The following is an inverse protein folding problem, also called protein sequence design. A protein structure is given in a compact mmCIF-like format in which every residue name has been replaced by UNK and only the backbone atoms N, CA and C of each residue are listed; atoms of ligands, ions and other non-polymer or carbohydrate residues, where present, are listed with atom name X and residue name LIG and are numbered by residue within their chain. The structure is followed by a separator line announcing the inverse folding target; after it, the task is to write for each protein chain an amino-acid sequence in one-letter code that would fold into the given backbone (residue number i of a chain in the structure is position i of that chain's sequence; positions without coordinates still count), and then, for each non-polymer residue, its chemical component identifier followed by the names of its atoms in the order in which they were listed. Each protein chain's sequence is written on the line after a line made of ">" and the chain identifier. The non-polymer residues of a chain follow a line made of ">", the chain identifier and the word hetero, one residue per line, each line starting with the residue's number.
data_IF_248474563806
#
_entry.id   IF_248474563806
#
_cell.length_a   1.000
_cell.length_b   1.000
_cell.length_c   1.000
_cell.angle_alpha   90.00
_cell.angle_beta   90.00
_cell.angle_gamma   90.00
#
_symmetry.space_group_name_H-M   'P 1'
#
loop_
_entity.id
_entity.type
_entity.pdbx_description
1 polymer ?
#
# COMPACT_ATOMS: atom_id res chain seq x y z
N UNK A 1 2.13 -9.04 -18.39
CA UNK A 1 1.42 -8.79 -17.38
C UNK A 1 1.13 -7.60 -16.68
N UNK A 2 -0.11 -7.81 -16.01
CA UNK A 2 -0.86 -5.84 -15.67
C UNK A 2 -0.12 -5.96 -14.40
N UNK A 3 0.89 -4.29 -14.51
CA UNK A 3 1.74 -4.01 -13.27
C UNK A 3 0.95 -3.10 -12.67
N UNK A 4 0.68 -3.75 -11.41
CA UNK A 4 0.69 -2.46 -10.04
C UNK A 4 1.18 -1.67 -9.40
N UNK A 5 0.99 -0.77 -9.15
CA UNK A 5 1.56 0.25 -9.13
C UNK A 5 1.12 0.87 -7.62
N UNK A 6 1.57 1.21 -6.50
CA UNK A 6 1.36 1.94 -4.90
C UNK A 6 2.34 3.07 -5.04
N UNK A 7 1.39 3.96 -5.14
CA UNK A 7 2.57 5.16 -4.47
C UNK A 7 2.13 5.85 -2.94
N UNK A 8 3.09 6.00 -2.08
CA UNK A 8 2.79 6.14 -0.55
C UNK A 8 3.57 7.74 -0.69
N UNK A 9 2.80 9.10 -0.39
CA UNK A 9 3.66 9.63 0.04
C UNK A 9 3.73 10.27 1.72
N UNK A 10 4.00 11.30 1.75
CA UNK A 10 3.49 11.46 3.59
C UNK A 10 2.18 11.10 4.01
N UNK A 11 1.39 12.18 3.54
CA UNK A 11 -0.08 12.47 4.13
C UNK A 11 -1.46 11.53 2.87
N UNK A 12 -0.92 10.47 2.08
CA UNK A 12 -1.59 9.96 1.48
C UNK A 12 -1.05 8.80 0.86
N UNK A 13 -2.39 8.09 -0.08
CA UNK A 13 -1.58 7.08 -0.87
C UNK A 13 -1.97 6.92 -2.13
N UNK A 14 -1.68 6.38 -3.19
CA UNK A 14 -2.52 6.11 -4.72
C UNK A 14 -2.11 4.83 -5.30
N UNK A 15 -3.43 3.99 -5.21
CA UNK A 15 -3.39 2.36 -6.02
C UNK A 15 -3.50 2.68 -7.47
N UNK A 16 -2.77 2.10 -8.33
CA UNK A 16 -3.75 1.82 -9.82
C UNK A 16 -3.32 0.01 -10.35
N UNK A 17 -4.61 -0.34 -10.23
CA UNK A 17 -4.41 -1.50 -10.37
C UNK A 17 -4.25 -2.15 -12.14
N UNK A 18 -2.94 -2.07 -12.96
CA UNK A 18 -2.99 -2.05 -14.21
C UNK A 18 -3.57 -1.45 -15.20
N UNK A 19 -4.61 -0.65 -14.49
CA UNK A 19 -5.34 0.57 -15.52
C UNK A 19 -5.47 1.54 -14.19
N UNK A 20 -5.54 3.08 -15.13
CA UNK A 20 -5.11 4.08 -14.23
C UNK A 20 -6.77 4.52 -13.95
N UNK A 21 -7.17 3.96 -15.10
CA UNK A 21 -9.47 4.31 -14.45
C UNK A 21 -9.59 3.90 -13.07
N UNK A 22 -8.92 2.63 -12.92
CA UNK A 22 -9.46 2.17 -11.81
C UNK A 22 -8.43 2.19 -10.27
N UNK A 23 -7.81 3.43 -10.86
CA UNK A 23 -7.13 4.73 -9.77
C UNK A 23 -7.65 4.86 -8.21
N UNK A 24 -7.36 4.44 -7.13
CA UNK A 24 -7.82 4.43 -5.57
C UNK A 24 -7.07 5.82 -5.29
N UNK A 25 -7.48 6.69 -4.35
CA UNK A 25 -6.62 7.47 -2.88
C UNK A 25 -7.28 7.31 -2.39
N UNK A 26 -6.61 7.63 -1.54
CA UNK A 26 -7.06 7.67 -0.36
C UNK A 26 -5.98 9.10 1.03
N UNK A 27 -6.31 9.44 2.19
CA UNK A 27 -5.48 9.92 3.00
C UNK A 27 -5.11 9.20 3.90
N UNK A 28 -3.63 9.01 4.52
CA UNK A 28 -3.23 8.13 5.91
C UNK A 28 -3.47 9.16 6.56
N UNK A 29 -4.01 8.02 7.76
CA UNK A 29 -4.44 8.34 9.04
C UNK A 29 -3.68 8.35 9.89
N UNK A 30 -2.80 7.08 10.09
CA UNK A 30 -1.47 7.10 10.95
C UNK A 30 -0.93 6.12 10.30
N UNK A 31 0.66 6.15 10.38
CA UNK A 31 1.34 5.73 10.02
C UNK A 31 2.62 4.76 10.93
N UNK A 32 3.06 3.98 11.43
CA UNK A 32 4.04 3.37 11.68
C UNK A 32 5.39 2.45 11.37
N UNK A 33 6.42 3.31 11.48
CA UNK A 33 7.64 2.62 10.70
C UNK A 33 8.77 2.33 11.82
N UNK A 34 8.87 1.09 11.33
CA UNK A 34 10.00 -0.31 12.37
C UNK A 34 10.53 -0.76 11.27
N UNK A 35 11.43 -0.28 10.75
CA UNK A 35 12.87 -0.76 10.10
C UNK A 35 14.40 -0.49 10.74
N UNK A 36 14.92 -1.50 10.64
CA UNK A 36 16.27 -1.88 11.30
C UNK A 36 16.85 -1.71 10.22
N UNK A 37 16.31 -2.00 9.13
CA UNK A 37 17.33 -1.63 7.59
C UNK A 37 16.28 -1.40 6.78
N UNK A 38 16.38 0.39 6.26
CA UNK A 38 15.28 0.33 5.21
C UNK A 38 15.08 -0.76 3.87
N UNK A 39 14.02 -1.64 3.63
CA UNK A 39 13.37 -1.98 2.65
C UNK A 39 14.18 -3.60 2.07
N UNK A 40 15.10 -3.54 3.75
CA UNK A 40 15.54 -5.12 3.70
C UNK A 40 15.05 -5.71 5.29
N UNK A 41 15.47 -5.26 5.71
CA UNK A 41 14.72 -5.97 7.11
C UNK A 41 13.55 -5.30 8.31
N UNK A 42 12.17 -5.48 8.56
CA UNK A 42 11.25 -4.61 9.00
C UNK A 42 10.37 -4.13 8.52
N UNK A 43 9.43 -3.81 9.09
CA UNK A 43 8.02 -2.87 8.20
C UNK A 43 7.59 -1.35 8.55
N UNK A 44 6.51 -1.04 7.54
CA UNK A 44 6.14 0.09 7.66
C UNK A 44 4.47 -0.25 7.63
N UNK A 45 3.43 -0.20 8.85
CA UNK A 45 2.18 -0.30 8.61
C UNK A 45 1.56 1.55 8.97
N UNK A 46 0.43 1.28 7.58
CA UNK A 46 0.06 2.40 7.72
C UNK A 46 -1.90 2.44 7.29
N UNK A 47 -2.14 3.18 8.30
CA UNK A 47 -3.92 3.32 8.03
C UNK A 47 -4.25 4.24 7.05
N UNK A 48 -5.27 4.22 6.37
CA UNK A 48 -6.14 4.83 4.86
C UNK A 48 -7.09 4.73 4.91
N UNK A 49 -8.19 6.00 4.77
CA UNK A 49 -9.07 5.99 4.16
C UNK A 49 -9.17 6.11 2.64
N UNK A 50 -9.43 5.01 1.86
CA UNK A 50 -9.34 4.51 0.60
C UNK A 50 -10.70 4.73 0.13
N UNK A 51 -10.36 6.00 -0.86
CA UNK A 51 -11.87 6.29 -1.99
C UNK A 51 -11.40 5.23 -3.10
N UNK A 52 -12.41 4.74 -3.47
CA UNK A 52 -12.71 4.21 -4.72
C UNK A 52 -13.69 5.03 -6.27
N UNK A 53 -13.43 4.88 -7.52
CA UNK A 53 -13.90 5.49 -8.31
C UNK A 53 -15.09 5.80 -8.53
N UNK A 54 -15.72 3.98 -7.87
CA UNK A 54 -17.26 3.78 -7.69
C UNK A 54 -18.01 5.12 -6.54
N UNK A 55 -17.27 5.78 -5.63
CA UNK A 55 -17.82 6.50 -4.54
C UNK A 55 -17.98 6.04 -3.38
N UNK A 56 -17.27 4.63 -3.28
CA UNK A 56 -17.56 4.22 -1.61
C UNK A 56 -15.98 4.50 -1.40
N UNK A 57 -15.63 5.03 -0.11
CA UNK A 57 -15.13 4.92 1.05
C UNK A 57 -14.47 3.37 1.59
N UNK A 58 -13.00 2.87 1.91
CA UNK A 58 -12.92 1.93 3.16
C UNK A 58 -11.78 2.08 3.61
N UNK A 59 -11.65 1.78 5.10
CA UNK A 59 -10.55 1.49 5.83
C UNK A 59 -9.59 0.64 5.42
N UNK A 60 -8.45 1.21 4.64
CA UNK A 60 -7.07 0.04 4.53
C UNK A 60 -6.15 0.19 5.23
N UNK A 61 -5.77 -1.19 6.17
CA UNK A 61 -4.41 -1.24 6.89
C UNK A 61 -3.57 -1.86 5.47
N UNK A 62 -2.79 -0.52 5.28
CA UNK A 62 -1.54 -1.00 4.48
C UNK A 62 -0.10 -1.52 4.60
N UNK A 63 0.42 -2.92 4.71
CA UNK A 63 1.85 -2.96 5.70
C UNK A 63 2.61 -3.45 4.72
N UNK A 64 3.77 -2.54 4.25
CA UNK A 64 5.13 -2.76 3.93
C UNK A 64 6.20 -3.53 4.57
N UNK A 65 6.50 -4.90 3.91
CA UNK A 65 7.29 -5.71 4.62
C UNK A 65 9.10 -5.56 3.90
N UNK A 66 9.40 -6.06 4.40
CA UNK A 66 11.24 -6.37 4.01
C UNK A 66 11.45 -7.34 4.58
N UNK A 67 11.89 -8.67 4.21
CA UNK A 67 12.14 -9.48 4.82
C UNK A 67 13.33 -9.72 4.20
N UNK A 68 14.75 -10.18 4.49
CA UNK A 68 15.78 -10.88 3.76
C UNK A 68 15.89 -10.49 2.38
N UNK A 69 15.54 -9.42 2.52
CA UNK A 69 15.65 -8.16 1.03
C UNK A 69 14.92 -8.46 0.00
N UNK A 70 13.86 -8.81 0.21
CA UNK A 70 12.36 -8.95 -0.56
C UNK A 70 11.59 -7.92 -0.13
N UNK A 71 10.77 -7.31 -1.05
CA UNK A 71 9.71 -6.24 -0.18
C UNK A 71 8.30 -6.72 -0.49
N UNK A 72 7.42 -6.60 0.24
CA UNK A 72 5.76 -7.43 0.00
C UNK A 72 5.04 -6.09 0.65
N UNK A 73 4.07 -6.13 -0.15
CA UNK A 73 3.11 -4.84 0.61
C UNK A 73 1.74 -6.00 0.74
N UNK A 74 1.22 -6.35 1.87
CA UNK A 74 -0.01 -6.31 2.68
C UNK A 74 -1.18 -5.35 2.30
N UNK A 75 -2.23 -5.70 1.74
CA UNK A 75 -3.17 -4.77 2.00
C UNK A 75 -4.61 -5.45 2.37
N UNK A 76 -5.24 -4.78 3.68
CA UNK A 76 -6.37 -5.64 4.22
C UNK A 76 -7.38 -4.36 4.33
N UNK A 77 -8.81 -4.82 4.32
CA UNK A 77 -9.76 -3.66 3.99
C UNK A 77 -10.75 -4.10 5.08
N UNK A 78 -10.79 -3.38 6.11
CA UNK A 78 -11.54 -3.40 7.34
C UNK A 78 -13.39 -3.75 6.96
N UNK A 79 -13.49 -3.43 5.71
CA UNK A 79 -14.91 -3.88 5.32
C UNK A 79 -15.54 -5.25 4.35
N UNK A 80 -14.33 -5.50 4.05
CA UNK A 80 -14.12 -7.19 3.54
C UNK A 80 -12.63 -8.18 4.32
N UNK A 81 -13.31 -8.04 5.71
CA UNK A 81 -11.78 -9.08 6.21
C UNK A 81 -11.45 -10.11 5.84
N UNK A 82 -12.45 -11.22 5.03
CA UNK A 82 -11.81 -12.04 4.44
C UNK A 82 -11.10 -12.05 2.89
N UNK A 83 -10.76 -10.96 2.40
CA UNK A 83 -10.18 -10.25 1.69
C UNK A 83 -8.76 -9.92 2.04
N UNK A 84 -7.54 -10.37 1.57
CA UNK A 84 -6.37 -9.62 1.78
C UNK A 84 -5.93 -9.58 0.14
N UNK A 85 -5.38 -8.31 -0.40
CA UNK A 85 -4.12 -8.47 -1.28
C UNK A 85 -2.78 -8.25 -1.19
N UNK A 86 -1.66 -9.33 -1.75
CA UNK A 86 -0.65 -9.32 -1.44
C UNK A 86 -0.19 -8.79 -2.61
N UNK A 87 0.77 -8.50 -2.63
CA UNK A 87 1.91 -8.21 -3.98
C UNK A 87 3.27 -8.10 -3.42
N UNK A 88 3.91 -8.43 -4.70
CA UNK A 88 5.20 -8.62 -4.13
C UNK A 88 6.25 -7.18 -4.88
N UNK A 89 6.74 -6.62 -4.22
CA UNK A 89 7.41 -5.39 -5.50
C UNK A 89 8.85 -5.80 -6.71
N UNK A 90 8.11 -5.99 -7.40
CA UNK A 90 9.60 -6.06 -8.60
C UNK A 90 10.61 -5.19 -8.64
N UNK A 91 9.80 -4.43 -8.53
CA UNK A 91 10.98 -2.79 -8.27
C UNK A 91 10.58 -1.85 -7.06
N UNK A 92 11.25 -0.96 -6.87
CA UNK A 92 10.37 0.70 -5.99
C UNK A 92 11.58 1.30 -5.82
N UNK A 93 10.96 3.08 -6.05
CA UNK A 93 12.50 4.18 -5.94
C UNK A 93 11.61 4.99 -5.48
N UNK A 94 12.53 5.99 -4.46
CA UNK A 94 11.53 6.96 -3.67
C UNK A 94 12.07 8.01 -4.45
N UNK A 95 10.93 8.96 -4.81
CA UNK A 95 10.62 10.24 -5.13
C UNK A 95 11.10 11.27 -4.31
N UNK A 96 11.64 12.21 -5.01
CA UNK A 96 12.28 13.06 -4.00
C UNK A 96 11.61 14.07 -4.60
#
# INVERSE_FOLDING_TARGET
>A
MRQCTVEIGKSGIVIIPGNVDQKMTGPIESATCAWSEPYKEGKTVLKALISEPAGGQMHATVTVEGKGGKVTLLMEVAEMPDRKIRVSADSFAEKK
#
